data_IF_763830535218
#
_entry.id   IF_763830535218
#
_cell.length_a   1.000
_cell.length_b   1.000
_cell.length_c   1.000
_cell.angle_alpha   90.00
_cell.angle_beta   90.00
_cell.angle_gamma   90.00
#
_symmetry.space_group_name_H-M   'P 1'
#
loop_
_entity.id
_entity.type
_entity.pdbx_description
1 polymer ?
#
# COMPACT_ATOMS: atom_id res chain seq x y z
N UNK A 1 -33.08 45.64 27.93
CA UNK A 1 -31.61 44.98 28.05
C UNK A 1 -32.02 43.41 27.22
N UNK A 2 -31.65 42.95 26.62
CA UNK A 2 -31.57 41.45 26.65
C UNK A 2 -30.40 41.13 27.43
N UNK A 3 -31.22 40.13 28.17
CA UNK A 3 -30.25 39.65 29.54
C UNK A 3 -29.90 38.46 28.48
N UNK A 4 -28.76 37.85 28.19
CA UNK A 4 -28.33 36.77 27.35
C UNK A 4 -28.08 35.55 28.56
N UNK A 5 -29.06 34.93 28.25
CA UNK A 5 -28.96 33.18 29.27
C UNK A 5 -27.20 32.58 29.85
N UNK A 6 -27.53 32.14 30.91
CA UNK A 6 -26.70 31.65 31.44
C UNK A 6 -26.31 30.52 30.37
N UNK A 7 -26.84 29.60 29.60
CA UNK A 7 -26.95 28.37 28.48
C UNK A 7 -25.94 29.23 27.75
N UNK A 8 -26.03 30.08 27.41
CA UNK A 8 -25.73 31.13 25.96
C UNK A 8 -23.76 31.25 26.08
N UNK A 9 -23.67 32.00 27.32
CA UNK A 9 -22.55 32.11 27.99
C UNK A 9 -21.30 30.77 28.44
N UNK A 10 -21.99 29.08 28.44
CA UNK A 10 -21.15 28.32 28.55
C UNK A 10 -20.70 27.72 27.28
N UNK A 11 -22.19 27.54 26.43
CA UNK A 11 -22.01 27.22 25.09
C UNK A 11 -20.90 27.82 24.60
N UNK A 12 -20.70 29.15 24.52
CA UNK A 12 -19.77 29.85 23.80
C UNK A 12 -18.57 29.66 24.16
N UNK A 13 -17.85 28.91 25.75
CA UNK A 13 -16.95 28.86 26.10
C UNK A 13 -16.32 27.69 25.94
N UNK A 14 -17.16 26.85 25.75
CA UNK A 14 -16.86 24.86 25.61
C UNK A 14 -16.91 25.01 24.30
N UNK A 15 -17.25 26.15 23.00
CA UNK A 15 -16.89 26.02 21.16
C UNK A 15 -15.20 26.95 21.41
N UNK A 16 -15.29 28.10 22.28
CA UNK A 16 -13.73 28.70 22.19
C UNK A 16 -12.87 27.47 22.59
N UNK A 17 -13.07 26.73 23.74
CA UNK A 17 -12.26 26.18 24.52
C UNK A 17 -11.82 24.26 23.03
N UNK A 18 -13.23 24.30 22.61
CA UNK A 18 -12.64 23.35 21.47
C UNK A 18 -11.76 24.00 20.31
N UNK A 19 -12.17 25.16 19.76
CA UNK A 19 -11.63 25.46 18.84
C UNK A 19 -9.75 26.30 19.10
N UNK A 20 -9.92 26.46 20.18
CA UNK A 20 -8.55 26.73 20.94
C UNK A 20 -7.33 25.04 20.90
N UNK A 21 -8.49 24.08 21.36
CA UNK A 21 -7.97 22.73 21.10
C UNK A 21 -7.54 21.76 19.94
N UNK A 22 -8.68 22.51 19.12
CA UNK A 22 -8.15 21.75 17.68
C UNK A 22 -7.16 23.15 16.85
N UNK A 23 -6.93 24.07 17.21
CA UNK A 23 -5.96 25.38 16.89
C UNK A 23 -4.17 24.07 17.93
N UNK A 24 -4.49 24.40 18.83
CA UNK A 24 -3.28 23.76 19.35
C UNK A 24 -2.85 22.47 19.03
N UNK A 25 -4.13 21.58 18.43
CA UNK A 25 -3.76 20.15 18.05
C UNK A 25 -3.45 20.13 16.60
N UNK A 26 -3.67 21.25 15.82
CA UNK A 26 -3.01 21.35 14.55
C UNK A 26 -1.45 22.05 14.52
N UNK A 27 -1.12 22.79 15.37
CA UNK A 27 0.45 23.10 15.97
C UNK A 27 1.23 22.02 15.86
N UNK A 28 0.73 21.37 16.66
CA UNK A 28 1.27 19.69 17.57
C UNK A 28 1.53 19.08 15.76
N UNK A 29 0.42 18.68 15.48
CA UNK A 29 0.58 18.17 14.12
C UNK A 29 1.71 18.96 12.74
N UNK A 30 1.97 20.08 13.01
CA UNK A 30 3.15 20.15 11.84
C UNK A 30 3.99 20.80 12.36
N UNK A 31 4.33 20.40 13.93
CA UNK A 31 5.40 20.50 14.51
C UNK A 31 7.00 19.65 14.40
N UNK A 32 7.67 20.42 13.69
CA UNK A 32 9.31 19.73 12.97
C UNK A 32 9.31 19.11 14.49
N UNK A 33 9.47 19.21 15.33
CA UNK A 33 10.32 18.30 16.38
C UNK A 33 9.18 16.82 16.03
N UNK A 34 8.40 16.94 16.25
CA UNK A 34 6.93 16.19 16.08
C UNK A 34 7.33 14.89 14.96
N UNK A 35 7.16 15.46 13.81
CA UNK A 35 7.98 15.15 12.17
C UNK A 35 9.30 14.36 12.45
N UNK A 36 10.48 15.27 13.12
CA UNK A 36 11.34 14.53 13.72
C UNK A 36 11.54 13.48 14.29
N UNK A 37 11.12 13.11 15.38
CA UNK A 37 11.12 12.56 16.52
C UNK A 37 10.35 11.22 15.72
N UNK A 38 9.17 11.50 14.98
CA UNK A 38 8.35 9.96 14.32
C UNK A 38 9.54 9.27 13.38
N UNK A 39 10.03 10.42 12.49
CA UNK A 39 11.33 9.97 11.42
C UNK A 39 12.35 9.00 12.14
N UNK A 40 12.96 9.75 12.94
CA UNK A 40 14.10 9.00 14.13
C UNK A 40 13.29 7.76 14.39
N UNK A 41 12.11 7.32 15.32
CA UNK A 41 11.84 6.53 15.48
C UNK A 41 11.75 5.22 14.43
N UNK A 42 11.11 5.53 13.26
CA UNK A 42 10.76 4.69 12.13
C UNK A 42 12.26 4.61 11.47
N UNK A 43 13.37 5.31 11.56
CA UNK A 43 14.09 4.74 10.93
C UNK A 43 15.30 3.97 11.54
N UNK A 44 15.19 3.60 13.40
CA UNK A 44 15.84 3.50 14.00
C UNK A 44 15.41 2.31 14.20
N UNK A 45 14.10 1.72 14.44
CA UNK A 45 12.90 0.51 14.86
C UNK A 45 13.16 -0.05 13.47
N UNK A 46 13.03 0.37 12.11
CA UNK A 46 13.01 -0.31 10.73
C UNK A 46 14.42 -0.55 10.82
N UNK A 47 15.40 -0.20 11.17
CA UNK A 47 17.02 -0.56 10.93
C UNK A 47 17.24 -1.87 11.98
N UNK A 48 16.78 -1.87 13.24
CA UNK A 48 16.58 -2.90 14.31
C UNK A 48 15.66 -4.01 13.11
N UNK A 49 14.59 -3.86 12.77
CA UNK A 49 13.58 -5.07 12.20
C UNK A 49 14.59 -5.33 11.03
N UNK A 50 14.81 -5.01 9.90
CA UNK A 50 15.85 -5.09 8.91
C UNK A 50 17.20 -6.22 9.66
N UNK A 51 17.72 -5.84 10.44
CA UNK A 51 18.50 -6.56 11.08
C UNK A 51 18.07 -8.02 11.59
N UNK A 52 17.01 -7.80 12.43
CA UNK A 52 16.16 -9.51 12.73
C UNK A 52 15.82 -9.62 10.90
N UNK A 53 15.06 -9.45 10.00
CA UNK A 53 14.68 -9.87 8.99
C UNK A 53 15.92 -10.38 8.31
N UNK A 54 17.05 -9.48 7.97
CA UNK A 54 18.16 -10.73 7.24
C UNK A 54 18.51 -11.94 8.19
N UNK A 55 18.77 -11.68 9.74
CA UNK A 55 18.96 -13.14 10.44
C UNK A 55 18.21 -13.91 10.55
N UNK A 56 16.71 -13.98 9.72
CA UNK A 56 15.81 -14.35 9.70
C UNK A 56 16.14 -15.40 8.57
N UNK A 57 16.40 -14.33 7.53
CA UNK A 57 16.43 -14.95 5.76
C UNK A 57 17.85 -15.22 6.02
N UNK A 58 19.04 -15.58 6.56
CA UNK A 58 20.24 -16.06 6.35
C UNK A 58 19.93 -17.44 7.22
N UNK A 59 19.37 -17.58 8.32
CA UNK A 59 19.11 -18.56 9.34
C UNK A 59 17.84 -19.37 8.99
N UNK A 60 16.93 -18.86 8.87
CA UNK A 60 15.68 -19.74 8.71
C UNK A 60 15.04 -19.94 7.01
N UNK A 61 15.83 -19.19 6.14
CA UNK A 61 14.80 -19.50 5.11
C UNK A 61 15.77 -20.46 4.09
N UNK A 62 16.85 -20.76 4.19
CA UNK A 62 17.68 -22.24 3.73
C UNK A 62 17.08 -23.08 4.14
N UNK A 63 16.47 -23.70 5.17
CA UNK A 63 16.14 -24.43 5.74
C UNK A 63 14.55 -24.58 5.64
N UNK A 64 13.45 -23.34 5.91
CA UNK A 64 12.25 -23.37 4.89
C UNK A 64 11.91 -21.90 4.56
N UNK A 65 11.43 -22.14 3.39
CA UNK A 65 10.03 -20.73 3.01
C UNK A 65 9.03 -20.42 4.16
N UNK A 66 8.96 -21.59 4.38
CA UNK A 66 7.23 -21.44 5.05
C UNK A 66 7.41 -20.68 6.44
N UNK A 67 8.50 -21.66 6.84
CA UNK A 67 8.85 -20.71 8.48
C UNK A 67 9.41 -19.40 8.07
N UNK A 68 10.26 -19.11 7.49
CA UNK A 68 10.67 -17.61 7.05
C UNK A 68 9.70 -15.99 6.69
N UNK A 69 8.57 -17.12 5.67
CA UNK A 69 7.77 -15.92 5.67
C UNK A 69 6.93 -16.02 7.04
N UNK A 70 6.49 -16.90 7.77
CA UNK A 70 5.57 -16.64 9.00
C UNK A 70 6.34 -16.09 10.04
N UNK A 71 7.49 -15.83 10.47
CA UNK A 71 8.00 -15.43 11.56
C UNK A 71 8.16 -13.82 10.72
N UNK A 72 8.65 -13.75 9.52
CA UNK A 72 9.07 -12.74 8.60
C UNK A 72 7.67 -11.58 9.11
N UNK A 73 6.64 -12.35 8.52
CA UNK A 73 5.27 -11.56 8.74
C UNK A 73 5.13 -10.65 9.73
N UNK A 74 5.67 -11.13 10.78
CA UNK A 74 5.46 -10.52 12.17
C UNK A 74 6.65 -8.88 12.16
N UNK A 75 7.44 -9.17 11.66
CA UNK A 75 8.41 -8.19 11.00
C UNK A 75 8.27 -7.29 10.43
N UNK A 76 8.12 -7.71 9.33
CA UNK A 76 6.90 -6.96 8.03
C UNK A 76 5.94 -5.87 8.43
N UNK A 77 4.61 -6.88 9.34
CA UNK A 77 3.49 -5.89 10.37
C UNK A 77 4.37 -4.93 10.76
N UNK A 78 5.53 -5.20 11.61
CA UNK A 78 5.78 -4.15 13.03
C UNK A 78 6.26 -2.97 11.75
N UNK A 79 7.38 -3.29 11.27
CA UNK A 79 7.44 -2.62 10.22
C UNK A 79 6.52 -1.07 9.23
N UNK A 80 5.51 -2.05 8.95
CA UNK A 80 4.41 -0.91 8.10
C UNK A 80 3.37 -0.75 9.02
N UNK A 81 3.23 -1.17 10.45
CA UNK A 81 2.29 -0.38 11.17
C UNK A 81 2.71 0.45 11.61
N UNK A 82 3.47 1.48 11.72
CA UNK A 82 4.47 2.38 11.75
C UNK A 82 3.51 3.23 11.18
N UNK A 83 4.09 2.98 9.88
CA UNK A 83 3.80 3.82 8.11
C UNK A 83 1.92 3.65 8.35
N UNK A 84 1.07 2.70 8.74
CA UNK A 84 -0.06 3.10 8.77
C UNK A 84 -0.61 3.01 9.69
N UNK A 85 0.32 3.92 11.11
CA UNK A 85 -0.88 4.44 12.22
C UNK A 85 -0.36 5.91 11.83
N UNK A 86 0.75 6.12 11.07
CA UNK A 86 0.80 7.79 11.29
C UNK A 86 -0.02 8.44 9.65
N UNK A 87 -0.59 7.17 8.83
CA UNK A 87 -1.67 7.47 7.54
C UNK A 87 -2.78 7.75 8.55
N UNK A 88 -3.51 6.58 9.71
CA UNK A 88 -4.80 6.65 10.17
C UNK A 88 -4.98 7.35 11.42
N UNK A 89 -4.32 7.49 12.15
CA UNK A 89 -3.66 7.85 13.70
C UNK A 89 -3.32 9.55 13.76
N UNK A 90 -2.21 9.49 13.23
CA UNK A 90 -1.79 10.76 13.24
C UNK A 90 -2.30 11.70 12.15
N UNK A 91 -2.00 11.17 10.98
CA UNK A 91 -2.40 12.51 9.89
C UNK A 91 -4.42 12.42 9.84
N UNK A 92 -4.87 11.26 9.93
CA UNK A 92 -6.22 11.21 10.48
C UNK A 92 -7.18 10.94 8.73
N UNK A 93 -6.42 10.40 8.13
CA UNK A 93 -6.79 9.82 7.18
C UNK A 93 -7.91 9.00 7.00
N UNK A 94 -8.58 8.93 6.29
CA UNK A 94 -10.12 7.84 6.06
C UNK A 94 -10.17 6.99 4.80
N UNK A 95 -10.51 6.11 4.72
CA UNK A 95 -10.48 5.39 3.36
C UNK A 95 -12.07 4.93 3.91
N UNK A 96 -12.68 5.42 2.26
CA UNK A 96 -14.02 4.17 2.18
C UNK A 96 -13.90 3.70 1.30
N UNK A 97 -13.74 1.98 1.49
CA UNK A 97 -14.46 0.91 0.48
C UNK A 97 -15.55 0.76 0.25
N UNK A 98 -16.14 0.50 -0.91
CA UNK A 98 -17.07 0.15 -1.87
C UNK A 98 -17.19 -1.27 -2.19
N UNK A 99 -17.86 -2.00 -2.35
CA UNK A 99 -17.75 -3.63 -2.78
C UNK A 99 -19.01 -4.09 -2.39
N UNK A 100 -19.08 -5.40 -3.30
CA UNK A 100 -20.35 -6.42 -2.38
C UNK A 100 -19.75 -7.61 -1.46
N UNK A 101 -20.58 -8.18 -0.85
CA UNK A 101 -20.52 -9.13 0.30
C UNK A 101 -19.52 -10.31 0.04
N UNK A 102 -20.01 -10.75 -1.51
CA UNK A 102 -18.94 -11.22 -2.14
C UNK A 102 -17.69 -11.03 -2.53
N UNK A 103 -17.38 -9.49 -2.81
CA UNK A 103 -16.11 -9.29 -3.19
C UNK A 103 -15.35 -9.37 -1.94
N UNK A 104 -16.10 -8.65 -1.31
CA UNK A 104 -15.35 -8.88 0.48
C UNK A 104 -15.12 -10.30 1.38
N UNK A 105 -15.64 -11.24 0.93
CA UNK A 105 -15.81 -12.76 1.27
C UNK A 105 -14.21 -13.22 0.40
N UNK A 106 -14.47 -13.37 -0.90
CA UNK A 106 -13.64 -13.34 -1.64
C UNK A 106 -12.16 -12.92 -1.32
N UNK A 107 -12.02 -11.59 -1.25
CA UNK A 107 -10.35 -10.77 -0.35
C UNK A 107 -9.80 -11.77 0.36
N UNK A 108 -10.69 -12.20 1.55
CA UNK A 108 -10.12 -12.98 2.46
C UNK A 108 -10.00 -14.53 2.23
N UNK A 109 -10.13 -14.93 1.23
CA UNK A 109 -10.30 -16.39 0.97
C UNK A 109 -8.70 -16.50 -0.18
N UNK A 110 -8.78 -15.79 -1.38
CA UNK A 110 -8.34 -16.08 -2.22
C UNK A 110 -6.76 -15.12 -2.42
N UNK A 111 -5.86 -15.63 -3.00
CA UNK A 111 -4.74 -14.25 -3.66
C UNK A 111 -5.10 -13.79 -4.71
N UNK A 112 -5.05 -12.39 -4.57
CA UNK A 112 -5.74 -11.14 -5.15
C UNK A 112 -4.55 -10.12 -5.73
N UNK A 113 -4.87 -9.30 -6.98
CA UNK A 113 -4.52 -8.16 -7.51
C UNK A 113 -5.42 -7.23 -8.09
N UNK A 114 -4.42 -6.40 -6.92
CA UNK A 114 -4.92 -5.17 -6.79
C UNK A 114 -4.34 -4.26 -8.19
N UNK A 115 -5.53 -3.69 -8.81
CA UNK A 115 -4.94 -2.35 -9.69
C UNK A 115 -5.58 -1.08 -9.45
N UNK A 116 -4.92 -0.12 -8.97
CA UNK A 116 -5.03 0.92 -8.38
C UNK A 116 -4.18 2.33 -9.50
N UNK A 117 -4.92 3.14 -10.10
CA UNK A 117 -4.41 4.02 -10.64
C UNK A 117 -2.94 5.17 -9.77
N UNK A 118 -2.16 5.61 -10.52
CA UNK A 118 -1.38 6.54 -9.64
C UNK A 118 -1.09 7.57 -10.10
N UNK A 119 -1.41 8.54 -8.83
CA UNK A 119 -1.26 10.06 -8.78
C UNK A 119 -0.50 10.38 -8.02
N UNK A 120 0.20 9.73 -6.59
CA UNK A 120 1.01 10.24 -5.75
C UNK A 120 1.82 8.86 -5.45
N UNK A 121 3.00 9.78 -4.88
CA UNK A 121 4.14 8.44 -4.20
C UNK A 121 4.06 7.77 -3.13
N UNK A 122 2.66 8.26 -2.62
CA UNK A 122 2.29 7.34 -1.53
C UNK A 122 1.37 6.46 -1.62
N UNK A 123 1.04 6.99 -2.81
CA UNK A 123 -0.31 5.70 -3.11
C UNK A 123 -0.83 4.26 -2.90
N UNK A 124 0.37 3.33 -2.48
CA UNK A 124 0.60 2.53 -2.23
C UNK A 124 0.47 2.11 -0.88
N UNK A 125 0.40 2.96 -0.27
CA UNK A 125 0.15 3.43 1.04
C UNK A 125 -1.33 3.11 1.71
N UNK A 126 -2.41 3.26 0.81
CA UNK A 126 -3.87 3.17 0.86
C UNK A 126 -4.34 1.62 1.06
N UNK A 127 -3.52 0.82 -0.08
CA UNK A 127 -3.11 -0.72 -0.24
C UNK A 127 -3.22 -1.51 0.87
N UNK A 128 -1.97 -0.71 1.84
CA UNK A 128 -1.30 -1.27 3.11
C UNK A 128 -2.56 -0.75 3.85
N UNK A 129 -3.17 0.25 3.94
CA UNK A 129 -4.55 0.51 5.07
C UNK A 129 -5.54 -0.47 5.35
N UNK A 130 -5.81 -0.79 3.61
CA UNK A 130 -6.84 -1.89 3.55
C UNK A 130 -6.87 -2.60 4.09
N UNK A 131 -5.33 -3.34 3.46
CA UNK A 131 -4.65 -4.79 4.28
C UNK A 131 -4.64 -4.96 5.72
N UNK A 132 -4.09 -3.92 6.28
CA UNK A 132 -4.23 -3.96 8.07
C UNK A 132 -5.92 -4.00 8.64
N UNK A 133 -7.04 -3.91 8.15
CA UNK A 133 -8.62 -3.80 8.47
C UNK A 133 -8.51 -5.69 8.16
N UNK A 134 -8.02 -6.12 7.35
CA UNK A 134 -8.13 -7.31 7.01
C UNK A 134 -7.26 -8.30 7.70
N UNK A 135 -6.17 -8.17 8.90
CA UNK A 135 -5.05 -8.37 8.74
C UNK A 135 -4.07 -9.42 7.93
N UNK A 136 -3.84 -8.69 6.73
CA UNK A 136 -3.25 -8.80 5.52
C UNK A 136 -2.06 -7.99 5.45
N UNK A 137 -1.45 -6.86 6.08
CA UNK A 137 -0.58 -5.88 6.06
C UNK A 137 0.60 -6.39 5.52
N UNK A 138 1.37 -7.64 6.40
CA UNK A 138 2.75 -8.66 5.79
C UNK A 138 2.67 -8.91 4.73
N UNK A 139 1.46 -9.08 4.35
CA UNK A 139 1.00 -10.07 2.84
C UNK A 139 0.63 -9.19 1.66
N UNK A 140 0.54 -7.74 2.36
CA UNK A 140 0.74 -6.93 0.45
C UNK A 140 1.76 -7.07 0.55
N UNK A 141 1.51 -7.26 -1.01
CA UNK A 141 3.15 -7.33 -2.01
C UNK A 141 2.88 -6.27 -3.37
N UNK A 142 3.90 -5.97 -3.63
CA UNK A 142 3.50 -4.65 -5.02
C UNK A 142 4.88 -4.97 -6.27
N UNK A 143 4.28 -4.51 -7.21
CA UNK A 143 5.67 -4.22 -8.22
C UNK A 143 5.96 -2.81 -8.09
N UNK A 144 7.63 -3.14 -7.93
CA UNK A 144 8.31 -2.34 -7.51
C UNK A 144 9.41 -2.15 -7.92
N UNK A 145 10.01 -0.23 -8.77
CA UNK A 145 10.79 -0.21 -9.25
C UNK A 145 12.52 -0.65 -9.04
N UNK A 146 13.14 -1.20 -9.69
CA UNK A 146 14.40 -2.24 -9.35
C UNK A 146 15.18 -1.15 -8.10
N UNK A 147 15.42 0.55 -8.56
CA UNK A 147 16.38 1.34 -7.54
C UNK A 147 15.74 0.91 -6.39
N UNK A 148 14.86 0.91 -6.18
CA UNK A 148 14.04 1.15 -4.62
C UNK A 148 14.51 0.00 -3.81
N UNK A 149 15.03 -1.14 -4.10
CA UNK A 149 15.49 -2.30 -3.48
C UNK A 149 16.78 -1.75 -2.45
N UNK A 150 17.33 -0.24 -3.12
CA UNK A 150 18.79 0.03 -2.21
C UNK A 150 18.47 1.48 -1.48
N UNK A 151 16.77 1.98 -1.32
CA UNK A 151 16.37 2.53 -0.26
C UNK A 151 16.75 2.13 0.93
N UNK A 152 17.50 2.69 1.76
CA UNK A 152 17.87 1.78 3.09
C UNK A 152 16.32 2.02 4.02
N UNK A 153 16.17 1.11 5.33
CA UNK A 153 14.74 0.98 5.87
C UNK A 153 13.75 -0.01 4.86
N UNK A 154 13.09 0.98 4.22
CA UNK A 154 12.06 0.63 2.99
C UNK A 154 12.25 -0.02 2.01
N UNK A 155 13.33 0.21 1.24
CA UNK A 155 13.85 -0.74 0.03
C UNK A 155 14.47 -2.10 0.81
N UNK A 156 15.32 -2.42 1.70
CA UNK A 156 15.34 -3.71 2.05
C UNK A 156 14.15 -4.34 2.70
N UNK A 157 13.42 -3.58 3.70
CA UNK A 157 12.21 -4.58 4.42
C UNK A 157 11.68 -4.91 3.04
N UNK A 158 11.23 -3.95 1.75
CA UNK A 158 10.75 -4.84 0.62
C UNK A 158 11.38 -5.95 -0.10
N UNK A 159 12.90 -5.91 0.15
CA UNK A 159 13.35 -7.37 -0.67
C UNK A 159 13.42 -8.09 0.17
N UNK A 160 13.52 -7.91 1.85
CA UNK A 160 12.92 -9.17 2.66
C UNK A 160 11.73 -9.20 2.32
N UNK A 161 11.05 -8.92 2.20
CA UNK A 161 9.95 -9.24 1.93
C UNK A 161 8.98 -9.77 1.10
N UNK A 162 9.99 -10.18 -0.34
CA UNK A 162 9.67 -10.73 -1.46
C UNK A 162 9.20 -9.63 -2.37
N UNK A 163 9.14 -8.14 -2.16
CA UNK A 163 8.18 -7.55 -3.22
C UNK A 163 8.97 -7.95 -4.67
N UNK A 164 8.38 -8.30 -5.71
CA UNK A 164 8.73 -7.90 -7.11
C UNK A 164 9.18 -6.87 -7.40
N UNK A 165 10.46 -6.56 -7.09
CA UNK A 165 11.42 -5.64 -8.19
C UNK A 165 11.30 -5.75 -10.11
N UNK A 166 10.82 -4.79 -10.61
CA UNK A 166 10.89 -4.44 -12.28
C UNK A 166 11.96 -3.93 -12.44
N UNK A 167 12.90 -4.28 -13.66
CA UNK A 167 14.08 -3.50 -14.45
C UNK A 167 13.37 -2.09 -15.45
N UNK A 168 11.57 -2.27 -15.72
CA UNK A 168 11.09 -1.00 -16.30
C UNK A 168 11.41 -1.48 -17.68
N UNK A 169 12.00 -2.89 -18.21
CA UNK A 169 11.86 -3.58 -19.38
C UNK A 169 11.01 -4.58 -19.93
N UNK A 170 10.51 -4.89 -20.62
CA UNK A 170 9.48 -5.39 -20.71
C UNK A 170 9.84 -7.11 -21.15
N UNK A 171 11.41 -7.14 -21.99
CA UNK A 171 12.10 -8.17 -22.12
C UNK A 171 12.79 -8.54 -20.94
N UNK A 172 13.40 -7.98 -20.18
CA UNK A 172 13.66 -8.46 -18.99
C UNK A 172 12.84 -9.22 -17.96
N UNK A 173 11.73 -7.97 -18.01
CA UNK A 173 10.57 -8.16 -16.62
C UNK A 173 9.75 -9.61 -16.96
N UNK A 174 9.22 -9.80 -18.50
CA UNK A 174 8.42 -10.92 -18.98
C UNK A 174 9.46 -12.11 -18.43
N UNK A 175 10.46 -12.51 -18.32
CA UNK A 175 11.56 -13.78 -18.22
C UNK A 175 11.30 -14.11 -16.63
N UNK A 176 11.35 -13.10 -15.73
CA UNK A 176 11.47 -12.99 -14.42
C UNK A 176 9.90 -13.68 -13.21
N UNK A 177 8.97 -12.51 -13.83
CA UNK A 177 7.82 -12.04 -12.90
C UNK A 177 7.19 -13.57 -12.98
N UNK A 178 7.15 -14.33 -13.43
CA UNK A 178 6.18 -15.92 -13.70
C UNK A 178 6.71 -16.38 -12.43
N UNK A 179 8.07 -16.59 -12.26
CA UNK A 179 8.96 -17.71 -11.25
C UNK A 179 8.89 -16.77 -10.00
N UNK A 180 8.67 -15.38 -9.54
CA UNK A 180 8.12 -14.68 -8.76
C UNK A 180 6.84 -14.64 -8.30
N UNK A 181 6.28 -14.76 -9.25
CA UNK A 181 5.06 -14.72 -8.56
C UNK A 181 4.68 -16.27 -8.45
N UNK A 182 4.82 -17.66 -8.87
CA UNK A 182 4.26 -18.58 -8.57
C UNK A 182 5.14 -19.17 -7.05
N UNK A 183 6.40 -18.41 -7.03
CA UNK A 183 6.59 -18.65 -5.53
C UNK A 183 5.40 -18.11 -4.65
N UNK A 184 5.10 -16.75 -4.82
CA UNK A 184 4.38 -15.73 -4.09
C UNK A 184 3.11 -16.59 -3.47
N UNK A 185 2.58 -17.29 -4.17
CA UNK A 185 1.92 -18.55 -4.86
C UNK A 185 1.59 -19.19 -4.13
N UNK A 186 2.77 -19.83 -4.33
CA UNK A 186 2.76 -21.06 -3.20
C UNK A 186 2.77 -21.37 -1.83
N UNK A 187 2.60 -20.10 -1.59
CA UNK A 187 2.56 -19.95 0.18
C UNK A 187 1.06 -19.99 0.32
N UNK A 188 0.53 -20.51 1.43
CA UNK A 188 -1.15 -21.08 2.36
C UNK A 188 -1.27 -19.13 2.71
N UNK A 189 -0.57 -18.45 3.26
CA UNK A 189 -1.25 -17.14 3.39
C UNK A 189 -1.60 -16.08 1.93
N UNK A 190 -2.56 -15.99 2.05
CA UNK A 190 -3.22 -14.90 0.81
C UNK A 190 -2.42 -13.71 0.68
N UNK A 191 -2.41 -13.27 -0.32
CA UNK A 191 -1.67 -11.81 -0.59
C UNK A 191 -2.73 -10.93 -1.70
N UNK A 192 -2.39 -9.53 -1.34
CA UNK A 192 -2.82 -8.67 -2.32
C UNK A 192 -1.76 -8.46 -3.00
N UNK A 193 -1.29 -8.45 -4.26
CA UNK A 193 -0.28 -8.07 -4.73
C UNK A 193 -1.03 -6.75 -5.47
N UNK A 194 -0.34 -5.42 -5.31
CA UNK A 194 -1.00 -4.38 -5.84
C UNK A 194 0.09 -3.86 -7.15
N UNK A 195 -0.65 -3.23 -8.58
CA UNK A 195 0.15 -3.28 -9.37
C UNK A 195 -0.85 -1.73 -10.06
N UNK A 196 -0.10 -0.84 -10.79
CA UNK A 196 -0.04 0.18 -10.81
C UNK A 196 -0.10 -0.19 -12.46
N UNK A 197 -0.82 -0.41 -13.44
CA UNK A 197 -0.73 -0.48 -14.72
C UNK A 197 -0.53 0.62 -15.65
N UNK A 198 -0.93 1.94 -15.17
CA UNK A 198 -0.54 3.20 -16.15
C UNK A 198 1.14 2.77 -16.15
N UNK A 199 2.07 2.49 -15.20
CA UNK A 199 3.42 1.99 -15.22
C UNK A 199 4.28 3.27 -15.00
N UNK A 200 3.59 4.50 -15.32
CA UNK A 200 4.02 5.95 -14.55
C UNK A 200 3.17 6.58 -13.47
N UNK A 201 3.46 7.48 -13.29
CA UNK A 201 2.54 8.59 -12.45
C UNK A 201 1.35 9.47 -13.79
N UNK A 202 0.23 9.72 -13.35
CA UNK A 202 -0.61 10.15 -14.21
C UNK A 202 -0.19 11.48 -14.98
N UNK A 203 -0.04 11.64 -15.96
CA UNK A 203 -0.07 12.72 -16.94
C UNK A 203 -0.77 12.22 -18.61
N UNK A 204 -1.90 13.66 -18.64
CA UNK A 204 -2.72 13.26 -19.60
C UNK A 204 -2.18 13.03 -20.66
N UNK A 205 -0.95 13.98 -20.86
CA UNK A 205 -0.48 13.39 -22.80
C UNK A 205 0.28 11.84 -22.35
N UNK A 206 0.48 11.10 -21.62
CA UNK A 206 0.95 9.78 -21.21
C UNK A 206 -0.63 8.68 -21.43
N UNK A 207 -1.28 9.24 -21.20
CA UNK A 207 -2.89 8.54 -20.97
C UNK A 207 -3.67 8.98 -22.35
N UNK A 208 -3.39 9.86 -22.94
CA UNK A 208 -3.48 9.60 -24.61
C UNK A 208 -3.19 8.88 -25.42
N UNK A 209 -1.51 9.08 -25.41
CA UNK A 209 -0.73 7.67 -25.74
C UNK A 209 -1.15 6.58 -25.29
N UNK A 210 -1.43 6.09 -24.23
CA UNK A 210 -1.53 4.53 -23.81
C UNK A 210 -3.16 4.22 -24.34
N UNK A 211 -4.51 5.32 -25.04
CA UNK A 211 -5.00 5.04 -25.47
C UNK A 211 -4.96 4.80 -27.07
N UNK A 212 -4.04 5.35 -27.42
CA UNK A 212 -3.73 5.19 -28.69
C UNK A 212 -3.28 3.73 -28.84
N UNK A 213 -1.98 3.22 -27.94
CA UNK A 213 -1.88 2.23 -28.27
C UNK A 213 -2.81 0.89 -27.97
N UNK A 214 -3.56 0.89 -27.22
CA UNK A 214 -4.99 0.55 -27.02
C UNK A 214 -5.84 -0.23 -28.07
N UNK A 215 -5.67 0.86 -28.88
CA UNK A 215 -6.66 1.20 -29.71
C UNK A 215 -6.07 0.48 -31.01
N UNK A 216 -4.67 0.71 -31.09
CA UNK A 216 -3.95 0.18 -32.31
C UNK A 216 -3.35 -1.50 -31.74
N UNK A 217 -3.58 -2.06 -30.74
CA UNK A 217 -3.26 -3.28 -30.38
C UNK A 217 -4.67 -4.52 -30.05
N UNK A 218 -5.41 -3.90 -29.97
CA UNK A 218 -6.97 -4.36 -30.05
C UNK A 218 -6.85 -6.05 -29.28
N UNK A 219 -6.99 -5.60 -27.73
CA UNK A 219 -7.82 -6.48 -26.98
C UNK A 219 -9.37 -6.10 -26.76
N UNK A 220 -10.21 -6.66 -26.63
CA UNK A 220 -11.90 -6.21 -26.81
C UNK A 220 -11.87 -5.76 -25.49
N UNK A 221 -12.79 -4.54 -24.94
CA UNK A 221 -12.99 -4.17 -23.61
C UNK A 221 -11.94 -3.94 -22.42
N UNK A 222 -11.11 -3.16 -22.30
CA UNK A 222 -11.51 -2.67 -21.26
C UNK A 222 -11.57 -1.31 -21.51
N UNK A 223 -12.63 -0.65 -20.71
CA UNK A 223 -13.24 1.02 -20.28
C UNK A 223 -11.18 1.77 -19.78
N UNK A 224 -11.04 2.64 -19.83
CA UNK A 224 -9.71 2.95 -19.80
C UNK A 224 -11.24 4.00 -18.25
N UNK A 225 -10.23 3.34 -16.53
CA UNK A 225 -11.44 4.44 -16.33
C UNK A 225 -11.29 5.85 -15.83
N UNK A 226 -12.24 6.68 -15.96
CA UNK A 226 -11.94 8.09 -16.44
C UNK A 226 -10.84 8.80 -15.24
N UNK A 227 -10.00 9.76 -15.62
CA UNK A 227 -8.90 10.32 -14.94
C UNK A 227 -9.45 10.91 -13.69
N UNK A 228 -9.27 10.43 -12.47
CA UNK A 228 -9.84 11.26 -11.10
C UNK A 228 -9.09 11.18 -10.09
N UNK A 229 -8.96 12.50 -9.79
CA UNK A 229 -8.45 12.61 -8.38
C UNK A 229 -8.62 11.33 -6.80
N UNK A 230 -9.52 10.91 -7.10
CA UNK A 230 -10.15 10.11 -5.93
C UNK A 230 -9.14 8.60 -6.64
N UNK A 231 -8.28 8.03 -5.54
CA UNK A 231 -7.97 6.49 -5.86
C UNK A 231 -9.00 5.82 -6.43
N UNK A 232 -8.80 4.97 -7.57
CA UNK A 232 -10.05 4.35 -7.62
C UNK A 232 -9.44 2.75 -7.69
N UNK A 233 -9.59 1.86 -6.87
CA UNK A 233 -9.38 0.71 -6.87
C UNK A 233 -9.79 -0.26 -7.49
N UNK A 234 -9.70 -0.60 -8.71
CA UNK A 234 -10.39 -2.19 -9.34
C UNK A 234 -9.31 -3.28 -7.97
N UNK A 235 -10.08 -3.98 -7.13
CA UNK A 235 -9.69 -5.36 -7.14
C UNK A 235 -10.01 -6.01 -8.40
N UNK A 236 -9.15 -7.18 -9.49
CA UNK A 236 -9.06 -7.73 -10.50
C UNK A 236 -9.59 -9.11 -9.34
N UNK A 237 -10.73 -9.09 -9.43
CA UNK A 237 -11.11 -10.72 -9.16
C UNK A 237 -10.22 -11.94 -10.21
N UNK A 238 -9.22 -11.85 -10.55
CA UNK A 238 -8.50 -13.19 -11.30
C UNK A 238 -7.89 -14.46 -10.41
N UNK A 239 -8.73 -15.01 -9.85
CA UNK A 239 -8.08 -15.82 -8.93
C UNK A 239 -6.77 -16.40 -9.62
N UNK A 240 -5.65 -16.31 -8.97
CA UNK A 240 -4.46 -16.06 -9.47
C UNK A 240 -4.14 -17.42 -9.38
N UNK A 241 -4.77 -18.23 -9.26
CA UNK A 241 -4.84 -19.87 -9.31
C UNK A 241 -5.64 -20.12 -10.58
N UNK A 242 -4.12 -20.39 -11.25
CA UNK A 242 -4.35 -21.12 -12.68
C UNK A 242 -5.05 -20.37 -13.70
N UNK A 243 -4.69 -19.52 -13.89
CA UNK A 243 -4.33 -18.73 -15.38
C UNK A 243 -3.27 -17.70 -15.76
N UNK A 244 -3.02 -18.32 -16.74
CA UNK A 244 -1.34 -17.31 -17.08
C UNK A 244 -1.63 -16.27 -17.73
N UNK A 245 -1.43 -15.19 -16.03
CA UNK A 245 -1.61 -14.00 -16.20
C UNK A 245 -1.11 -13.31 -17.69
N UNK A 246 -0.30 -13.55 -18.11
CA UNK A 246 0.54 -13.15 -19.44
C UNK A 246 0.34 -14.29 -20.72
N UNK A 247 -0.84 -13.85 -21.68
CA UNK A 247 -0.86 -14.85 -22.52
C UNK A 247 0.41 -14.81 -23.12
N UNK A 248 0.91 -15.69 -24.34
CA UNK A 248 1.83 -16.20 -24.64
C UNK A 248 1.48 -15.22 -25.86
N UNK A 249 2.29 -14.56 -26.27
CA UNK A 249 2.31 -14.06 -27.50
C UNK A 249 3.89 -14.15 -28.38
#
# INVERSE_FOLDING_TARGET
MSSSSPTDTSERKEKEQSTMLQRLWATVKTNLLCHTFFTLVFLSSGLVLNAFQLVVYCLVRPISRHWYRRINYYLVYASWAQVVAMAQWWSGSRIKVWGTDEDLDALLKDHHMCVMNHCYEVDWLVCWMICDQFNMLANAKTFAKKSLMYVPVIGWNWALSEQIFLERSWEKDSQTIGGKLDKLLDYKDKILLLMFSEGTRFNKAKHELSLEFAAKKKPAQAEAPPASKTQRLRVLHTSLQGKRLFGSV
#
